data_IF_609851127064
#
_entry.id   IF_609851127064
#
_cell.length_a   1.000
_cell.length_b   1.000
_cell.length_c   1.000
_cell.angle_alpha   90.00
_cell.angle_beta   90.00
_cell.angle_gamma   90.00
#
_symmetry.space_group_name_H-M   'P 1'
#
loop_
_entity.id
_entity.type
_entity.pdbx_description
1 polymer ?
#
# COMPACT_ATOMS: atom_id res chain seq x y z
N UNK A 1 8.38 2.07 -17.36
CA UNK A 1 8.72 1.38 -15.79
C UNK A 1 7.28 0.43 -15.82
N UNK A 2 7.96 -0.64 -15.30
CA UNK A 2 7.60 -2.13 -14.43
C UNK A 2 7.49 -1.93 -12.95
N UNK A 3 6.64 -2.02 -12.41
CA UNK A 3 6.46 -2.75 -11.03
C UNK A 3 5.31 -3.71 -10.56
N UNK A 4 5.56 -4.11 -9.70
CA UNK A 4 4.68 -5.33 -8.41
C UNK A 4 3.83 -4.57 -7.39
N UNK A 5 2.39 -4.49 -7.30
CA UNK A 5 1.67 -3.82 -6.80
C UNK A 5 1.03 -4.98 -5.36
N UNK A 6 1.61 -4.91 -3.97
CA UNK A 6 1.25 -6.44 -3.30
C UNK A 6 0.34 -4.86 -2.10
N UNK A 7 -0.21 -5.68 -1.15
CA UNK A 7 -0.83 -5.28 -0.02
C UNK A 7 -0.56 -5.81 1.04
N UNK A 8 -1.48 -5.18 2.31
CA UNK A 8 -1.98 -5.82 3.43
C UNK A 8 -1.70 -7.62 3.61
N UNK A 9 -0.22 -7.56 3.74
CA UNK A 9 0.66 -8.29 4.68
C UNK A 9 0.54 -9.03 5.65
N UNK A 10 -0.02 -8.28 6.67
CA UNK A 10 -0.64 -8.66 8.17
C UNK A 10 0.59 -9.64 8.34
N UNK A 11 2.15 -9.50 8.28
CA UNK A 11 2.64 -10.24 8.98
C UNK A 11 2.58 -10.33 10.48
N UNK A 12 2.42 -12.02 10.62
CA UNK A 12 2.22 -12.42 12.56
C UNK A 12 0.63 -12.36 12.35
N UNK A 13 0.19 -12.62 11.44
CA UNK A 13 -1.39 -13.08 11.81
C UNK A 13 -1.63 -14.20 12.23
N UNK A 14 -2.77 -14.66 13.30
CA UNK A 14 -3.24 -15.60 13.21
C UNK A 14 -4.51 -16.10 12.97
N UNK A 15 -4.90 -17.31 12.55
CA UNK A 15 -6.50 -17.37 12.08
C UNK A 15 -6.67 -18.29 12.75
N UNK A 16 -8.05 -18.60 13.89
CA UNK A 16 -8.48 -19.42 14.88
C UNK A 16 -7.10 -19.96 15.46
N UNK A 17 -6.37 -19.49 16.14
CA UNK A 17 -4.86 -19.78 17.06
C UNK A 17 -4.09 -20.22 16.16
N UNK A 18 -3.89 -20.40 15.02
CA UNK A 18 -3.39 -20.85 14.14
C UNK A 18 -2.21 -19.67 13.46
N UNK A 19 -0.90 -20.21 13.78
CA UNK A 19 0.13 -18.91 13.27
C UNK A 19 0.11 -19.34 11.54
N UNK A 20 0.21 -18.34 11.09
CA UNK A 20 -0.27 -18.15 9.59
C UNK A 20 1.46 -17.56 8.87
N UNK A 21 2.30 -17.64 9.42
CA UNK A 21 3.63 -17.46 9.54
C UNK A 21 4.41 -18.15 8.24
N UNK A 22 4.04 -19.44 8.52
CA UNK A 22 4.80 -20.40 7.26
C UNK A 22 4.18 -20.18 5.90
N UNK A 23 3.08 -20.29 5.90
CA UNK A 23 2.02 -19.85 4.65
C UNK A 23 2.52 -18.01 3.96
N UNK A 24 2.55 -17.26 5.08
CA UNK A 24 3.19 -15.79 4.91
C UNK A 24 4.70 -15.93 4.35
N UNK A 25 5.51 -16.88 4.48
CA UNK A 25 7.01 -17.00 4.00
C UNK A 25 6.86 -17.60 2.65
N UNK A 26 5.82 -18.60 2.45
CA UNK A 26 5.44 -19.27 0.95
C UNK A 26 4.83 -18.24 0.14
N UNK A 27 4.14 -17.93 0.48
CA UNK A 27 3.67 -16.63 -0.52
C UNK A 27 4.50 -15.58 -0.94
N UNK A 28 5.18 -15.18 0.28
CA UNK A 28 6.38 -14.30 0.05
C UNK A 28 7.40 -15.05 -0.98
N UNK A 29 7.52 -16.21 -0.99
CA UNK A 29 8.38 -16.64 -2.21
C UNK A 29 8.15 -16.69 -3.06
N UNK A 30 6.58 -16.52 -3.49
CA UNK A 30 6.46 -16.77 -4.67
C UNK A 30 6.36 -14.95 -5.47
N UNK A 31 5.85 -14.24 -4.64
CA UNK A 31 5.76 -12.46 -4.70
C UNK A 31 7.18 -12.23 -5.30
N UNK A 32 8.39 -12.84 -4.43
CA UNK A 32 9.48 -12.69 -4.85
C UNK A 32 9.81 -13.42 -6.24
N UNK A 33 9.72 -14.88 -6.34
CA UNK A 33 9.61 -15.27 -7.57
C UNK A 33 9.41 -14.36 -9.06
N UNK A 34 7.85 -14.27 -8.40
CA UNK A 34 7.45 -13.40 -9.57
C UNK A 34 8.23 -11.72 -9.75
N UNK A 35 8.89 -10.79 -9.49
CA UNK A 35 8.96 -9.94 -8.99
C UNK A 35 10.65 -9.86 -9.96
N UNK A 36 10.89 -11.09 -9.66
CA UNK A 36 12.23 -12.01 -10.54
C UNK A 36 12.00 -12.11 -11.96
N UNK A 37 11.04 -12.89 -12.59
CA UNK A 37 10.47 -13.75 -13.39
C UNK A 37 10.15 -12.06 -14.51
N UNK A 38 9.22 -11.48 -14.01
CA UNK A 38 8.77 -10.26 -14.59
C UNK A 38 9.63 -9.21 -14.96
N UNK A 39 10.72 -9.19 -14.21
CA UNK A 39 12.14 -8.40 -14.22
C UNK A 39 11.68 -6.77 -13.86
N UNK A 40 10.60 -6.64 -12.64
CA UNK A 40 10.60 -5.27 -12.43
C UNK A 40 11.50 -4.47 -12.25
N UNK A 41 11.62 -3.34 -11.66
CA UNK A 41 11.45 -2.21 -11.75
C UNK A 41 11.75 -1.79 -10.24
N UNK A 42 10.91 -1.68 -9.69
CA UNK A 42 9.90 -1.71 -8.38
C UNK A 42 9.18 -2.62 -7.84
N UNK A 43 9.26 -2.70 -6.19
CA UNK A 43 7.90 -3.64 -5.75
C UNK A 43 7.28 -2.58 -4.74
N UNK A 44 6.06 -2.15 -4.89
CA UNK A 44 4.91 -1.27 -4.36
C UNK A 44 4.17 -2.26 -2.83
N UNK A 45 4.49 -1.93 -1.94
CA UNK A 45 4.36 -2.27 -0.63
C UNK A 45 2.63 -1.43 -0.18
N UNK A 46 1.32 -1.27 -0.50
CA UNK A 46 0.27 -0.76 0.14
C UNK A 46 -0.23 -0.56 1.10
N UNK A 47 0.76 -0.43 2.50
CA UNK A 47 0.48 -0.95 3.62
C UNK A 47 0.12 -2.03 4.34
N UNK A 48 -0.70 -2.21 5.55
CA UNK A 48 -0.42 -2.99 6.38
C UNK A 48 0.47 -3.94 6.33
N UNK A 49 1.64 -3.69 7.03
CA UNK A 49 2.88 -5.06 6.63
C UNK A 49 2.75 -5.86 7.80
N UNK A 50 2.16 -5.27 8.92
CA UNK A 50 2.06 -5.88 9.98
C UNK A 50 0.47 -6.08 10.47
N UNK A 51 -0.03 -7.41 10.98
CA UNK A 51 -0.93 -7.92 11.38
C UNK A 51 -1.46 -6.63 12.72
N UNK A 52 -0.95 -6.54 13.73
CA UNK A 52 -0.91 -5.36 14.59
C UNK A 52 0.55 -4.55 15.04
N UNK A 53 -0.20 -2.93 16.09
CA UNK A 53 0.95 -1.75 16.04
C UNK A 53 1.98 -2.53 16.85
N UNK A 54 1.43 -3.63 17.62
CA UNK A 54 2.90 -4.55 18.36
C UNK A 54 3.20 -5.96 17.83
N UNK A 55 3.79 -5.72 16.71
CA UNK A 55 4.09 -7.38 16.22
C UNK A 55 4.91 -8.49 17.28
N UNK A 56 4.80 -9.55 16.86
CA UNK A 56 5.74 -10.16 17.68
C UNK A 56 7.13 -10.28 17.29
N UNK A 57 8.03 -10.62 18.20
CA UNK A 57 9.15 -10.80 17.63
C UNK A 57 9.85 -11.97 16.31
N UNK A 58 8.70 -13.00 15.92
CA UNK A 58 9.39 -13.58 15.18
C UNK A 58 8.34 -12.90 14.35
N UNK A 59 7.38 -12.09 14.42
CA UNK A 59 6.52 -11.54 13.03
C UNK A 59 7.59 -10.21 12.41
N UNK A 60 8.31 -9.73 13.19
CA UNK A 60 9.13 -8.49 13.26
C UNK A 60 10.55 -9.33 12.91
N UNK A 61 11.19 -10.49 12.76
CA UNK A 61 11.95 -11.16 12.07
C UNK A 61 12.03 -11.50 10.74
N UNK A 62 10.46 -11.91 10.77
CA UNK A 62 9.94 -12.33 9.41
C UNK A 62 10.11 -10.92 7.96
N UNK A 63 9.08 -10.19 8.32
CA UNK A 63 9.32 -9.46 8.08
C UNK A 63 10.61 -8.38 7.27
N UNK A 64 11.29 -8.35 8.57
CA UNK A 64 12.83 -7.69 8.28
C UNK A 64 13.63 -8.70 7.17
N UNK A 65 13.36 -10.17 7.25
CA UNK A 65 13.72 -11.26 6.02
C UNK A 65 13.36 -10.71 5.25
N UNK A 66 11.96 -10.40 4.78
CA UNK A 66 11.31 -10.44 3.51
C UNK A 66 11.96 -9.01 2.96
N UNK A 67 12.03 -8.47 3.65
CA UNK A 67 12.38 -6.97 2.91
C UNK A 67 14.03 -6.93 2.67
N UNK A 68 14.73 -7.63 3.02
CA UNK A 68 16.47 -7.64 3.52
C UNK A 68 16.09 -8.22 1.87
N UNK A 69 15.53 -9.38 1.64
CA UNK A 69 15.72 -10.30 0.58
C UNK A 69 15.06 -9.31 -0.41
N UNK A 70 13.96 -8.87 -0.75
CA UNK A 70 13.96 -8.03 -2.09
C UNK A 70 14.72 -6.81 -2.27
N UNK A 71 15.13 -5.96 -0.94
CA UNK A 71 15.98 -5.17 -1.20
C UNK A 71 17.51 -4.83 -1.63
N UNK A 72 17.90 -5.88 -0.41
CA UNK A 72 19.55 -6.47 -0.29
C UNK A 72 20.52 -7.28 -0.94
N UNK A 73 18.93 -8.33 -1.23
CA UNK A 73 19.63 -9.62 -2.05
C UNK A 73 19.45 -9.35 -3.61
N UNK A 74 17.84 -9.43 -3.86
CA UNK A 74 17.69 -8.99 -5.02
C UNK A 74 17.64 -7.54 -5.71
N UNK A 75 18.06 -6.68 -4.97
CA UNK A 75 17.92 -5.57 -5.30
C UNK A 75 16.85 -4.44 -5.78
N UNK A 76 15.76 -5.21 -5.83
CA UNK A 76 14.56 -3.95 -5.77
C UNK A 76 14.66 -2.97 -5.46
N UNK A 77 14.25 -1.49 -5.72
CA UNK A 77 13.46 -0.56 -5.28
C UNK A 77 12.16 -1.06 -4.12
N UNK A 78 12.66 -1.01 -3.03
CA UNK A 78 11.01 -1.28 -2.22
C UNK A 78 10.39 0.21 -2.33
N UNK A 79 8.96 0.50 -2.69
CA UNK A 79 8.61 1.66 -1.91
C UNK A 79 7.36 1.02 -1.01
N UNK A 80 7.25 1.49 0.04
CA UNK A 80 5.83 0.94 0.90
C UNK A 80 5.92 2.87 2.03
N UNK A 81 4.46 1.93 2.57
CA UNK A 81 3.65 2.93 2.96
C UNK A 81 2.95 2.63 4.69
N UNK A 82 3.18 2.77 5.69
CA UNK A 82 1.89 2.13 6.70
C UNK A 82 0.68 2.15 5.99
N UNK A 83 0.24 1.15 6.61
CA UNK A 83 -1.67 0.91 6.69
C UNK A 83 -1.88 1.18 8.31
N UNK A 84 -3.34 1.13 8.52
CA UNK A 84 -4.06 0.92 10.00
C UNK A 84 -3.98 0.23 10.89
N UNK A 85 -3.53 -0.91 10.46
CA UNK A 85 -2.78 -2.13 11.24
C UNK A 85 -1.30 -1.83 12.18
N UNK A 86 -0.56 -1.24 11.41
CA UNK A 86 0.26 -0.66 11.63
C UNK A 86 0.58 0.70 12.25
N UNK A 87 1.78 0.58 12.92
CA UNK A 87 2.31 1.34 14.28
C UNK A 87 3.67 2.22 13.17
N UNK A 88 2.79 3.49 12.94
CA UNK A 88 3.68 4.48 12.32
C UNK A 88 5.00 4.84 12.59
N UNK A 89 5.13 5.07 14.27
CA UNK A 89 6.46 5.53 15.11
C UNK A 89 7.51 3.97 15.08
N UNK A 90 6.95 2.72 14.88
CA UNK A 90 7.70 1.59 14.83
C UNK A 90 8.35 1.24 13.92
N UNK A 91 7.22 1.27 12.53
CA UNK A 91 7.98 1.29 11.47
C UNK A 91 8.99 2.13 10.53
N UNK A 92 8.68 3.82 11.22
CA UNK A 92 9.75 4.96 11.09
C UNK A 92 10.88 4.41 10.92
N UNK A 93 11.54 3.67 12.49
CA UNK A 93 12.50 3.29 12.95
C UNK A 93 13.91 2.96 11.86
N UNK A 94 14.50 3.65 11.61
CA UNK A 94 15.66 3.35 10.37
C UNK A 94 14.99 4.22 9.21
N UNK A 95 13.69 4.40 9.13
CA UNK A 95 13.32 4.67 7.44
C UNK A 95 14.19 5.90 6.52
N UNK A 96 15.03 6.88 7.17
CA UNK A 96 15.89 7.10 6.79
C UNK A 96 17.40 6.70 6.48
N UNK A 97 17.87 5.79 6.87
CA UNK A 97 19.03 5.13 6.22
C UNK A 97 18.12 3.55 5.44
N UNK A 98 17.08 3.31 5.59
CA UNK A 98 16.65 1.97 4.37
C UNK A 98 17.12 2.92 3.29
N UNK A 99 16.02 3.88 3.17
CA UNK A 99 16.10 4.90 1.71
C UNK A 99 17.65 4.87 1.31
N UNK A 100 19.02 4.84 1.71
CA UNK A 100 19.95 4.78 1.27
C UNK A 100 20.65 3.42 0.32
N UNK A 101 19.33 2.16 0.61
CA UNK A 101 19.45 1.52 -0.38
C UNK A 101 18.10 1.23 -1.11
N UNK A 102 17.37 2.34 -1.50
CA UNK A 102 16.38 2.23 -2.22
C UNK A 102 15.45 2.23 -1.56
N UNK A 103 14.91 1.60 -0.45
CA UNK A 103 13.94 1.19 0.36
C UNK A 103 13.00 2.64 1.08
N UNK A 104 12.07 2.74 0.52
CA UNK A 104 11.58 3.87 0.81
C UNK A 104 10.30 3.74 1.46
N UNK A 105 10.24 3.84 2.61
CA UNK A 105 9.08 3.53 4.07
C UNK A 105 8.48 5.04 4.08
N UNK A 106 7.45 5.70 3.74
CA UNK A 106 6.88 6.35 4.29
C UNK A 106 5.52 6.38 5.31
N UNK A 107 5.64 6.47 6.53
CA UNK A 107 4.77 6.99 7.74
C UNK A 107 3.84 8.00 8.14
N UNK A 108 4.34 8.84 7.45
CA UNK A 108 4.05 10.33 8.00
C UNK A 108 3.27 10.97 6.70
N UNK A 109 2.17 11.64 7.45
CA UNK A 109 1.42 12.77 5.85
C UNK A 109 2.69 13.67 5.74
N UNK A 110 3.67 14.41 5.80
CA UNK A 110 4.56 15.16 5.60
C UNK A 110 5.36 15.15 4.18
N UNK A 111 5.49 13.55 4.50
CA UNK A 111 7.10 12.95 3.51
C UNK A 111 5.93 12.47 2.38
N UNK A 112 4.56 12.32 2.74
CA UNK A 112 3.71 12.06 1.16
C UNK A 112 3.61 13.15 0.11
N UNK A 113 3.98 14.44 0.51
CA UNK A 113 4.18 15.15 -0.93
C UNK A 113 5.67 15.59 -1.33
N UNK A 114 6.41 14.79 -0.76
CA UNK A 114 7.78 14.44 -1.66
C UNK A 114 7.74 13.41 -2.58
N UNK A 115 7.79 12.85 -3.47
CA UNK A 115 7.50 12.06 -4.44
C UNK A 115 9.07 10.99 -4.56
N UNK A 116 9.11 9.73 -4.34
CA UNK A 116 9.98 9.43 -4.62
C UNK A 116 10.18 8.76 -6.27
N UNK A 117 11.29 9.61 -7.24
CA UNK A 117 11.47 9.63 -8.43
C UNK A 117 11.97 7.63 -8.95
N UNK A 118 11.50 7.06 -9.63
CA UNK A 118 12.33 5.55 -10.16
C UNK A 118 12.09 5.90 -11.69
N UNK A 119 13.04 5.91 -13.02
CA UNK A 119 13.35 6.34 -14.09
C UNK A 119 12.02 7.49 -14.24
N UNK A 120 10.94 7.11 -15.09
CA UNK A 120 9.98 8.06 -15.73
C UNK A 120 8.76 8.27 -14.71
N UNK A 121 8.82 7.60 -13.50
CA UNK A 121 7.73 7.83 -12.32
C UNK A 121 7.93 7.98 -11.31
N UNK A 122 7.06 9.20 -10.92
CA UNK A 122 7.01 9.92 -9.53
C UNK A 122 6.11 9.15 -8.39
N UNK A 123 6.46 8.09 -7.61
CA UNK A 123 5.31 7.38 -6.53
C UNK A 123 5.38 8.24 -5.21
N UNK A 124 3.80 8.73 -5.30
CA UNK A 124 3.31 9.37 -4.48
C UNK A 124 3.05 8.79 -2.74
N UNK A 125 4.00 8.75 -1.52
CA UNK A 125 3.50 7.17 -0.83
C UNK A 125 2.56 8.03 0.13
N UNK A 126 1.00 7.67 0.38
CA UNK A 126 0.43 8.77 1.40
C UNK A 126 0.10 7.30 2.44
N UNK A 127 0.96 7.47 3.36
CA UNK A 127 0.07 6.55 4.65
C UNK A 127 -1.12 6.59 5.08
N UNK A 128 -1.83 5.52 5.79
CA UNK A 128 -3.22 6.31 6.20
C UNK A 128 -2.83 6.87 7.21
N UNK A 129 -3.84 7.80 6.85
CA UNK A 129 -4.27 9.00 7.91
C UNK A 129 -5.41 8.83 8.23
N UNK A 130 -5.51 9.85 9.64
CA UNK A 130 -6.72 10.27 10.07
C UNK A 130 -7.13 12.01 9.86
N UNK A 131 -8.74 12.19 9.58
CA UNK A 131 -8.82 13.99 9.24
C UNK A 131 -8.20 14.71 10.22
N UNK A 132 -8.01 14.44 11.32
CA UNK A 132 -7.23 15.31 11.84
C UNK A 132 -5.86 16.07 12.10
N UNK A 133 -5.28 14.43 11.74
CA UNK A 133 -3.74 15.00 11.13
C UNK A 133 -3.54 15.71 10.29
N UNK A 134 -4.52 16.18 8.98
CA UNK A 134 -4.53 16.69 7.83
C UNK A 134 -5.04 17.97 8.11
N UNK A 135 -5.98 18.37 8.86
CA UNK A 135 -6.40 19.42 9.64
C UNK A 135 -5.46 20.29 10.82
N UNK A 136 -4.11 19.74 11.40
CA UNK A 136 -3.17 19.86 12.00
C UNK A 136 -2.28 20.01 10.89
N UNK A 137 -2.06 19.39 9.94
CA UNK A 137 -0.39 19.50 9.06
C UNK A 137 -1.11 21.24 8.34
N UNK A 138 -2.10 21.15 7.28
CA UNK A 138 -2.47 22.28 6.96
C UNK A 138 -2.89 23.45 7.89
N UNK A 139 -3.23 23.58 8.77
CA UNK A 139 -3.98 24.23 9.54
C UNK A 139 -4.96 24.75 9.51
N UNK A 140 -6.11 24.02 8.67
CA UNK A 140 -7.41 23.65 8.23
C UNK A 140 -8.29 23.56 8.91
N UNK A 141 -9.34 24.40 9.23
CA UNK A 141 -10.62 23.79 10.44
C UNK A 141 -11.45 23.53 9.95
N UNK A 142 -11.27 23.94 8.15
CA UNK A 142 -12.69 23.76 7.25
C UNK A 142 -12.59 22.09 6.77
N UNK A 143 -11.63 21.56 7.01
CA UNK A 143 -11.07 19.98 6.51
C UNK A 143 -12.51 19.07 7.36
N UNK A 144 -13.40 19.03 7.36
CA UNK A 144 -14.38 18.00 7.94
C UNK A 144 -14.65 16.43 7.57
N UNK A 145 -14.75 16.48 6.07
CA UNK A 145 -14.87 14.95 5.65
C UNK A 145 -13.53 14.39 5.14
N UNK A 146 -13.32 12.74 4.98
CA UNK A 146 -11.91 12.67 4.49
C UNK A 146 -12.15 12.77 2.87
N UNK A 147 -12.73 13.21 2.07
CA UNK A 147 -12.98 14.32 0.73
C UNK A 147 -12.69 14.98 1.05
N UNK A 148 -12.70 16.52 1.61
CA UNK A 148 -11.68 17.46 2.09
C UNK A 148 -10.52 17.42 2.20
N UNK A 149 -10.46 16.47 3.53
CA UNK A 149 -8.64 15.58 3.62
C UNK A 149 -7.87 15.27 1.78
N UNK A 150 -8.62 14.53 1.26
CA UNK A 150 -7.97 13.95 0.06
C UNK A 150 -7.73 15.03 -1.21
N UNK A 151 -9.27 15.75 -1.17
CA UNK A 151 -8.95 16.79 -2.05
C UNK A 151 -7.64 18.13 -2.11
N UNK A 152 -7.13 18.43 -0.53
CA UNK A 152 -5.99 18.72 0.12
C UNK A 152 -4.86 18.22 -0.11
N UNK A 153 -5.19 17.21 0.12
CA UNK A 153 -3.48 16.03 -0.29
C UNK A 153 -3.79 16.15 -1.93
N UNK A 154 -4.26 16.19 -2.41
CA UNK A 154 -3.98 15.54 -4.12
C UNK A 154 -3.46 17.24 -4.67
N UNK A 155 -4.65 18.16 -4.09
CA UNK A 155 -3.70 19.38 -4.76
C UNK A 155 -2.29 19.88 -4.42
N UNK A 156 -1.84 19.35 -2.88
CA UNK A 156 -0.56 19.25 -2.57
C UNK A 156 0.28 18.89 -3.20
N UNK A 157 -0.19 17.38 -3.70
CA UNK A 157 0.89 17.14 -4.49
C UNK A 157 1.02 16.93 -6.01
N UNK A 158 0.23 17.47 -6.33
CA UNK A 158 0.03 18.22 -7.80
C UNK A 158 1.22 19.25 -7.85
N UNK A 159 1.35 19.90 -6.99
CA UNK A 159 2.25 20.95 -7.42
C UNK A 159 4.07 20.12 -7.46
N UNK A 160 4.23 19.03 -6.79
CA UNK A 160 4.92 18.21 -7.09
C UNK A 160 5.81 17.48 -8.30
N UNK A 161 4.06 17.49 -9.38
CA UNK A 161 4.04 16.62 -10.26
C UNK A 161 5.09 17.62 -11.17
N UNK A 162 6.17 16.16 -12.35
CA UNK A 162 6.71 16.37 -13.50
C UNK A 162 6.25 16.41 -14.40
N UNK A 163 5.84 17.07 -15.70
CA UNK A 163 5.34 16.77 -16.79
C UNK A 163 5.77 16.28 -17.58
N UNK A 164 6.98 15.21 -17.18
CA UNK A 164 7.71 14.28 -18.21
C UNK A 164 7.83 13.04 -17.49
N UNK A 165 7.06 13.49 -16.43
CA UNK A 165 7.00 11.64 -15.53
C UNK A 165 5.19 11.06 -15.35
N UNK A 166 5.10 9.86 -15.35
CA UNK A 166 3.79 9.41 -15.07
C UNK A 166 3.93 9.56 -13.11
N UNK A 167 2.33 9.63 -13.03
CA UNK A 167 2.29 9.69 -11.61
C UNK A 167 1.49 8.61 -11.14
N UNK A 168 2.29 8.38 -9.60
CA UNK A 168 1.73 6.88 -8.73
C UNK A 168 1.29 7.65 -7.39
N UNK A 169 -0.23 7.18 -7.33
CA UNK A 169 -0.21 7.16 -6.10
C UNK A 169 -0.27 6.01 -5.38
N UNK A 170 0.28 5.66 -3.79
CA UNK A 170 0.46 4.39 -3.04
C UNK A 170 -0.47 4.92 -1.86
N UNK A 171 -1.73 4.15 -1.94
CA UNK A 171 -2.24 4.87 -0.71
C UNK A 171 -3.26 3.50 0.16
N UNK A 172 -3.76 4.01 1.56
CA UNK A 172 -4.22 2.57 1.77
C UNK A 172 -5.98 3.70 2.60
N UNK A 173 -6.59 3.48 1.82
CA UNK A 173 -7.54 4.11 2.55
C UNK A 173 -9.08 3.26 1.64
N UNK A 174 -10.52 3.13 2.49
CA UNK A 174 -11.47 2.95 1.79
C UNK A 174 -12.03 3.88 0.70
N UNK A 175 -12.38 3.53 -0.66
CA UNK A 175 -12.59 4.15 -1.95
C UNK A 175 -13.98 4.09 -2.10
N UNK A 176 -14.89 5.01 -2.32
CA UNK A 176 -15.99 5.27 -2.65
C UNK A 176 -16.70 4.31 -3.85
N UNK A 177 -17.62 3.45 -3.94
CA UNK A 177 -17.99 2.66 -5.18
C UNK A 177 -17.33 0.80 -4.36
N UNK A 178 -15.80 0.82 -3.79
CA UNK A 178 -15.65 -0.31 -3.10
C UNK A 178 -16.92 -1.24 -2.86
N UNK A 179 -16.82 -2.69 -2.76
CA UNK A 179 -17.53 -3.93 -2.20
C UNK A 179 -16.68 -4.42 -0.65
N UNK A 180 -17.03 -4.15 0.10
CA UNK A 180 -16.10 -4.61 1.43
C UNK A 180 -16.61 -6.28 1.50
N UNK A 181 -15.48 -7.44 1.88
CA UNK A 181 -16.03 -8.38 2.62
C UNK A 181 -15.86 -8.71 3.82
N UNK A 182 -17.08 -9.49 3.79
CA UNK A 182 -17.34 -9.59 5.54
C UNK A 182 -16.61 -10.06 6.37
N UNK A 183 -16.44 -9.70 7.54
CA UNK A 183 -15.56 -9.77 8.30
C UNK A 183 -14.32 -10.26 8.04
N UNK A 184 -13.62 -9.38 6.94
CA UNK A 184 -12.15 -9.52 6.39
C UNK A 184 -11.60 -8.41 7.09
N UNK A 185 -12.05 -7.36 6.98
CA UNK A 185 -11.21 -5.59 6.78
C UNK A 185 -11.82 -5.18 8.32
N UNK A 186 -10.84 -4.60 9.55
CA UNK A 186 -11.06 -4.13 10.29
C UNK A 186 -11.95 -3.01 9.99
N UNK A 187 -13.26 -2.40 10.86
CA UNK A 187 -13.67 -1.79 10.36
C UNK A 187 -13.08 -0.03 11.57
N UNK A 188 -12.75 0.71 10.78
CA UNK A 188 -11.93 2.05 11.54
C UNK A 188 -12.95 2.93 11.17
N UNK A 189 -14.47 2.78 11.62
CA UNK A 189 -15.04 3.93 11.60
C UNK A 189 -14.45 5.30 12.31
N UNK A 190 -13.90 5.95 12.27
CA UNK A 190 -13.80 7.26 13.06
C UNK A 190 -14.25 8.06 11.78
N UNK A 191 -15.44 8.91 12.48
CA UNK A 191 -16.06 9.38 11.94
C UNK A 191 -16.90 9.27 10.75
N UNK A 192 -17.47 8.29 10.63
CA UNK A 192 -19.00 8.67 9.83
C UNK A 192 -18.51 8.80 8.02
N UNK A 193 -18.38 7.55 7.62
CA UNK A 193 -18.32 7.68 5.63
C UNK A 193 -16.80 7.82 5.46
N UNK A 194 -16.54 7.14 5.58
CA UNK A 194 -14.92 7.53 5.40
C UNK A 194 -14.72 6.92 3.76
N UNK A 195 -15.48 6.63 2.85
CA UNK A 195 -14.95 6.84 1.46
C UNK A 195 -14.15 7.73 0.54
N UNK A 196 -13.12 7.10 -0.32
CA UNK A 196 -12.79 8.43 -0.67
C UNK A 196 -13.33 8.52 -2.09
N UNK A 197 -13.55 9.63 -2.22
CA UNK A 197 -14.60 9.70 -4.20
C UNK A 197 -13.20 9.19 -5.19
N UNK A 198 -13.44 8.53 -6.13
CA UNK A 198 -12.79 7.90 -7.26
C UNK A 198 -11.86 9.40 -7.87
N UNK A 199 -13.33 10.16 -8.21
CA UNK A 199 -12.80 11.41 -8.81
C UNK A 199 -11.85 12.01 -8.34
N UNK A 200 -11.72 12.08 -7.05
CA UNK A 200 -10.26 12.97 -6.44
C UNK A 200 -9.07 12.43 -6.95
N UNK A 201 -9.18 11.05 -7.55
CA UNK A 201 -7.47 10.65 -7.40
C UNK A 201 -7.19 10.46 -9.26
N UNK A 202 -8.40 10.80 -9.81
CA UNK A 202 -8.04 11.04 -11.46
C UNK A 202 -6.97 12.26 -12.16
N UNK A 203 -5.88 12.85 -11.05
CA UNK A 203 -5.01 13.57 -11.47
C UNK A 203 -3.54 12.18 -11.89
N UNK A 204 -3.65 10.80 -10.85
CA UNK A 204 -2.39 10.16 -11.32
C UNK A 204 -3.13 9.21 -12.42
N UNK A 205 -1.99 8.36 -12.98
CA UNK A 205 -2.26 7.63 -13.90
C UNK A 205 -2.28 6.61 -13.52
N UNK A 206 -1.52 5.94 -12.43
CA UNK A 206 -2.04 5.17 -11.29
C UNK A 206 -2.40 4.49 -10.43
N UNK A 207 -3.04 4.14 -9.18
CA UNK A 207 -3.71 4.19 -7.55
C UNK A 207 -3.25 2.94 -7.66
N UNK A 208 -2.36 2.79 -6.49
CA UNK A 208 -2.16 1.22 -5.75
C UNK A 208 -2.59 1.53 -4.50
N UNK A 209 -3.74 0.43 -4.37
CA UNK A 209 -4.65 0.86 -3.00
C UNK A 209 -3.87 -0.48 -2.01
N UNK A 210 -4.30 -0.35 -0.87
CA UNK A 210 -4.29 -1.60 0.23
C UNK A 210 -5.43 -1.60 1.23
N UNK A 211 -5.57 -2.19 2.26
CA UNK A 211 -7.06 -1.66 3.14
C UNK A 211 -8.01 -2.91 2.71
N UNK A 212 -8.36 -3.21 1.58
CA UNK A 212 -9.32 -4.33 1.09
C UNK A 212 -8.60 -5.50 0.27
N UNK A 213 -8.96 -6.89 0.75
CA UNK A 213 -8.24 -7.79 0.86
C UNK A 213 -8.80 -8.59 -0.57
N UNK A 214 -9.98 -8.01 -1.22
CA UNK A 214 -10.50 -8.47 -2.48
C UNK A 214 -9.97 -7.57 -3.46
N UNK A 215 -8.84 -7.88 -4.71
CA UNK A 215 -9.09 -7.42 -5.45
C UNK A 215 -9.98 -6.62 -6.48
N UNK A 216 -10.97 -7.66 -6.51
CA UNK A 216 -12.27 -6.97 -6.83
C UNK A 216 -12.95 -6.31 -6.19
N UNK A 217 -12.91 -5.47 -5.17
CA UNK A 217 -13.57 -4.71 -4.13
C UNK A 217 -14.40 -3.51 -5.32
N UNK A 218 -13.49 -3.13 -6.31
CA UNK A 218 -13.47 -1.86 -7.05
C UNK A 218 -13.11 -2.16 -8.60
N UNK A 219 -14.13 -1.64 -9.52
CA UNK A 219 -13.76 -2.10 -11.16
C UNK A 219 -13.99 -0.77 -11.74
N UNK A 220 -12.41 -0.32 -11.15
CA UNK A 220 -11.70 0.75 -12.21
C UNK A 220 -10.61 0.41 -12.84
N UNK A 221 -10.10 1.18 -13.76
CA UNK A 221 -9.23 0.51 -14.89
C UNK A 221 -7.51 0.86 -14.25
N UNK A 222 -7.49 2.37 -13.73
CA UNK A 222 -6.24 2.78 -12.98
C UNK A 222 -6.24 3.19 -11.60
N UNK A 223 -7.63 2.09 -10.87
CA UNK A 223 -7.49 2.47 -9.40
C UNK A 223 -7.50 0.94 -9.01
N UNK A 224 -6.73 -0.09 -8.23
CA UNK A 224 -6.36 -0.78 -7.62
C UNK A 224 -6.25 -1.46 -6.81
N UNK A 225 -7.18 -2.15 -6.08
CA UNK A 225 -6.76 -2.96 -4.42
C UNK A 225 -5.96 -4.08 -5.39
N UNK A 226 -4.82 -4.47 -4.56
CA UNK A 226 -4.16 -5.29 -4.52
C UNK A 226 -4.65 -6.77 -4.21
N UNK A 227 -5.88 -6.47 -2.52
CA UNK A 227 -5.93 -7.37 -1.79
C UNK A 227 -4.72 -7.96 -0.89
N UNK A 228 -5.27 -9.16 -0.12
CA UNK A 228 -4.38 -9.51 0.85
C UNK A 228 -3.78 -10.23 -0.19
N UNK A 229 -2.23 -10.72 0.41
CA UNK A 229 -1.77 -12.68 -0.87
C UNK A 229 -2.42 -13.61 0.11
N UNK A 230 -2.63 -13.60 0.97
CA UNK A 230 -3.32 -15.04 1.86
C UNK A 230 -4.75 -14.78 2.29
N UNK A 231 -5.55 -15.61 2.44
CA UNK A 231 -6.86 -15.57 3.22
C UNK A 231 -7.05 -15.31 4.25
N UNK A 232 -7.25 -14.44 4.61
CA UNK A 232 -7.03 -14.09 6.52
C UNK A 232 -8.39 -13.85 7.17
N UNK A 233 -9.57 -14.94 6.45
CA UNK A 233 -10.93 -14.64 6.78
C UNK A 233 -12.12 -16.01 6.42
N UNK A 234 -12.49 -16.72 6.72
CA UNK A 234 -13.30 -17.58 6.00
C UNK A 234 -13.89 -16.96 5.25
N UNK A 235 -14.74 -15.79 5.20
CA UNK A 235 -15.19 -15.46 4.20
C UNK A 235 -14.30 -15.10 2.66
N UNK A 236 -12.99 -14.86 2.81
CA UNK A 236 -12.29 -14.73 1.52
C UNK A 236 -11.80 -16.22 1.20
N UNK A 237 -12.62 -17.50 1.56
CA UNK A 237 -12.35 -18.76 1.29
C UNK A 237 -12.17 -18.90 -0.49
N UNK A 238 -13.18 -17.93 -1.00
CA UNK A 238 -13.45 -18.43 -2.42
C UNK A 238 -12.61 -16.94 -3.16
N UNK A 239 -12.05 -16.48 -2.48
CA UNK A 239 -10.91 -15.15 -3.26
C UNK A 239 -9.93 -15.73 -4.07
N UNK A 240 -9.57 -15.31 -5.38
CA UNK A 240 -8.06 -15.98 -5.74
C UNK A 240 -7.19 -14.66 -5.14
N UNK A 241 -5.81 -14.78 -4.97
CA UNK A 241 -5.24 -14.20 -4.53
C UNK A 241 -3.98 -13.85 -5.06
N UNK A 242 -3.45 -12.86 -5.27
CA UNK A 242 -2.25 -12.55 -6.60
C UNK A 242 -1.71 -10.86 -6.18
N UNK A 243 -1.10 -10.51 -6.90
CA UNK A 243 -0.49 -9.23 -7.30
C UNK A 243 -0.71 -8.64 -8.63
N UNK A 244 -0.71 -7.13 -8.79
CA UNK A 244 -0.62 -6.22 -10.08
C UNK A 244 0.77 -6.37 -10.04
N UNK A 245 0.99 -6.54 -11.73
CA UNK A 245 2.05 -6.45 -12.71
C UNK A 245 1.42 -4.65 -13.70
N UNK A 246 2.47 -3.70 -13.16
CA UNK A 246 1.84 -2.44 -13.98
C UNK A 246 2.85 -1.91 -14.51
N UNK A 247 2.41 -1.66 -16.01
CA UNK A 247 3.81 -1.33 -17.27
C UNK A 247 3.00 0.50 -16.74
N UNK A 248 4.01 1.20 -17.05
CA UNK A 248 3.18 2.63 -17.07
C UNK A 248 3.42 3.13 -18.41
N UNK A 249 4.54 3.02 -18.93
CA UNK A 249 4.50 2.73 -21.10
C UNK A 249 4.95 1.54 -21.38
N UNK A 250 4.01 1.08 -22.78
CA UNK A 250 2.88 1.56 -22.20
C UNK A 250 2.03 1.13 -21.52
N UNK A 251 0.96 2.06 -20.48
CA UNK A 251 0.23 1.45 -19.57
C UNK A 251 -0.85 -0.06 -19.69
N UNK A 252 -0.14 -0.52 -19.13
CA UNK A 252 -0.75 -2.10 -18.58
C UNK A 252 -0.88 -2.61 -17.13
N UNK A 253 -2.21 -3.17 -17.28
CA UNK A 253 -2.39 -3.61 -15.75
C UNK A 253 -2.70 -5.19 -16.03
N UNK A 254 -1.69 -6.29 -15.49
CA UNK A 254 -2.00 -7.52 -15.65
C UNK A 254 -1.88 -7.73 -13.89
N UNK A 255 -2.92 -9.12 -13.47
CA UNK A 255 -3.03 -9.90 -12.37
C UNK A 255 -2.48 -10.81 -12.34
N UNK A 256 -1.45 -11.07 -11.69
CA UNK A 256 -0.40 -12.78 -11.46
C UNK A 256 -1.06 -13.52 -10.18
N UNK A 257 -1.74 -14.37 -10.19
CA UNK A 257 -2.41 -15.63 -9.04
C UNK A 257 -1.07 -15.72 -8.26
N UNK A 258 -0.94 -16.12 -6.76
CA UNK A 258 -0.34 -16.81 -6.14
C UNK A 258 -0.98 -18.02 -5.78
#
# INVERSE_FOLDING_TARGET
>A
MRFLHTADWHIGKTLNEFSLLEDQQAVFAQIEQIAQQEQVDAVVVAGDLYDRSIPSEAAVKELNGMLRRLNLTDHFPVLAISGNHDSATRLSTGADWFARSSFYLNTDLASAFTPVTIKDTQFFLLPFFGIQAVRNYFHDERIKTVNDAMERIVAEMQKAFLADKHHVLVAHFFAAGSQRTADSETLIEVGGLSAVATSLLAPFDYVALGHLHNRNALNEERIKYSGSPLKFSVSEARQEKGVWLVDTDPFAVQWLPL
#
